data_IF_180741357547
#
_entry.id   IF_180741357547
#
_cell.length_a   1.000
_cell.length_b   1.000
_cell.length_c   1.000
_cell.angle_alpha   90.00
_cell.angle_beta   90.00
_cell.angle_gamma   90.00
#
_symmetry.space_group_name_H-M   'P 1'
#
loop_
_entity.id
_entity.type
_entity.pdbx_description
1 polymer ?
#
# COMPACT_ATOMS: atom_id res chain seq x y z
N UNK A 1 -59.30 1.24 -41.63
CA UNK A 1 -57.46 1.55 -41.18
C UNK A 1 -57.13 0.83 -39.95
N UNK A 2 -57.08 -0.20 -39.48
CA UNK A 2 -56.21 -1.69 -39.45
C UNK A 2 -54.80 -1.15 -38.94
N UNK A 3 -54.99 -1.36 -38.01
CA UNK A 3 -54.04 -1.58 -36.86
C UNK A 3 -52.53 -1.94 -37.54
N UNK A 4 -51.30 -2.73 -36.70
CA UNK A 4 -50.38 -3.27 -36.75
C UNK A 4 -48.89 -2.79 -37.33
N UNK A 5 -47.77 -2.74 -36.68
CA UNK A 5 -47.26 -4.06 -35.60
C UNK A 5 -46.15 -3.39 -35.04
N UNK A 6 -45.44 -4.03 -33.91
CA UNK A 6 -43.86 -4.28 -33.62
C UNK A 6 -42.72 -4.25 -34.66
N UNK A 7 -41.75 -3.85 -33.89
CA UNK A 7 -40.99 -4.50 -33.05
C UNK A 7 -40.17 -3.92 -32.39
N UNK A 8 -39.52 -4.25 -31.06
CA UNK A 8 -38.18 -4.84 -30.36
C UNK A 8 -36.88 -4.41 -30.86
N UNK A 9 -36.16 -3.66 -30.20
CA UNK A 9 -34.50 -4.12 -30.66
C UNK A 9 -34.27 -3.36 -29.11
N UNK A 10 -34.08 -4.62 -28.18
CA UNK A 10 -32.94 -4.62 -27.33
C UNK A 10 -31.48 -5.20 -27.66
N UNK A 11 -30.38 -3.67 -27.51
CA UNK A 11 -29.43 -4.08 -28.14
C UNK A 11 -28.38 -3.31 -26.49
N UNK A 12 -28.66 -4.73 -25.69
CA UNK A 12 -27.25 -4.92 -24.97
C UNK A 12 -26.42 -3.78 -24.48
N UNK A 13 -26.74 -3.06 -23.37
CA UNK A 13 -25.99 -2.43 -22.26
C UNK A 13 -25.14 -3.24 -21.81
N UNK A 14 -24.61 -4.24 -22.32
CA UNK A 14 -23.30 -5.38 -21.45
C UNK A 14 -21.92 -4.42 -22.23
N UNK A 15 -21.67 -3.34 -22.32
CA UNK A 15 -20.23 -2.85 -22.83
C UNK A 15 -19.82 -2.25 -21.47
N UNK A 16 -18.70 -3.00 -21.09
CA UNK A 16 -17.85 -3.26 -19.67
C UNK A 16 -17.36 -1.48 -19.89
N UNK A 17 -18.00 -0.85 -18.87
CA UNK A 17 -17.25 0.54 -18.62
C UNK A 17 -15.79 -0.06 -18.00
N UNK A 18 -14.83 0.18 -18.74
CA UNK A 18 -13.67 0.34 -18.52
C UNK A 18 -13.51 1.17 -17.21
N UNK A 19 -13.22 0.77 -16.17
CA UNK A 19 -13.38 2.03 -14.92
C UNK A 19 -12.04 3.07 -15.47
N UNK A 20 -12.43 4.40 -15.44
CA UNK A 20 -11.45 5.36 -15.88
C UNK A 20 -10.39 5.31 -15.22
N UNK A 21 -9.19 5.11 -15.61
CA UNK A 21 -7.90 5.25 -15.47
C UNK A 21 -7.92 6.42 -14.16
N UNK A 22 -7.71 6.55 -12.54
CA UNK A 22 -7.56 7.82 -11.99
C UNK A 22 -5.97 7.76 -11.48
N UNK A 23 -4.83 7.31 -12.12
CA UNK A 23 -3.47 7.33 -12.17
C UNK A 23 -2.86 7.34 -13.18
N UNK A 24 -1.63 7.76 -14.12
CA UNK A 24 -0.81 8.02 -14.50
C UNK A 24 0.20 8.17 -14.62
N UNK A 25 1.20 7.37 -14.99
CA UNK A 25 2.91 7.18 -14.89
C UNK A 25 3.41 8.71 -15.59
N UNK A 26 3.92 9.47 -15.12
CA UNK A 26 4.47 10.49 -15.80
C UNK A 26 5.87 10.41 -16.00
N UNK A 27 6.98 9.85 -15.12
CA UNK A 27 8.46 9.58 -15.50
C UNK A 27 8.47 8.49 -14.84
N UNK A 28 10.32 7.90 -15.70
CA UNK A 28 10.59 7.08 -15.03
C UNK A 28 12.08 7.05 -15.10
N UNK A 29 12.51 5.98 -14.61
CA UNK A 29 14.01 6.66 -14.19
C UNK A 29 15.07 4.89 -14.06
N UNK A 30 16.24 4.82 -14.22
CA UNK A 30 17.30 3.91 -13.39
C UNK A 30 17.13 4.33 -12.15
N UNK A 31 17.08 3.72 -10.98
CA UNK A 31 17.77 4.19 -9.20
C UNK A 31 18.91 2.76 -9.03
N UNK A 32 19.59 3.06 -9.06
CA UNK A 32 20.99 2.12 -8.11
C UNK A 32 20.68 2.74 -7.00
N UNK A 33 20.73 1.45 -6.24
CA UNK A 33 20.52 1.35 -4.46
C UNK A 33 21.66 0.50 -4.26
N UNK A 34 22.51 0.55 -2.71
CA UNK A 34 23.06 -0.48 -2.03
C UNK A 34 22.39 -1.77 -2.15
N UNK A 35 21.36 -1.94 -2.52
CA UNK A 35 20.61 -3.22 -3.22
C UNK A 35 20.11 -3.47 -4.12
N UNK A 36 21.23 -3.37 -4.88
CA UNK A 36 21.31 -2.98 -6.67
C UNK A 36 20.42 -1.96 -7.24
N UNK A 37 20.35 -2.66 -8.76
CA UNK A 37 19.19 -2.03 -9.92
C UNK A 37 17.94 -2.06 -9.62
N UNK A 38 17.25 -0.89 -9.82
CA UNK A 38 15.98 -0.90 -9.54
C UNK A 38 15.86 -0.03 -10.66
N UNK A 39 14.19 -0.01 -11.18
CA UNK A 39 13.59 0.83 -12.10
C UNK A 39 12.68 1.79 -11.07
N UNK A 40 12.78 3.35 -11.11
CA UNK A 40 11.51 4.28 -10.38
C UNK A 40 10.86 4.37 -11.38
N UNK A 41 9.62 4.81 -10.89
CA UNK A 41 8.82 4.94 -11.46
C UNK A 41 7.35 6.04 -11.05
N UNK A 42 7.39 7.49 -11.67
CA UNK A 42 6.94 8.25 -10.94
C UNK A 42 5.24 8.17 -11.53
N UNK A 43 4.24 8.14 -10.25
CA UNK A 43 3.00 8.38 -10.78
C UNK A 43 2.24 9.85 -10.29
N UNK A 44 0.53 10.26 -10.66
CA UNK A 44 0.32 11.00 -10.21
C UNK A 44 -1.26 10.63 -10.59
N UNK A 45 -1.96 11.14 -9.15
CA UNK A 45 -3.42 11.22 -9.21
C UNK A 45 -3.87 11.78 -10.45
N UNK A 46 -4.69 11.66 -11.07
CA UNK A 46 -5.73 12.22 -11.83
C UNK A 46 -6.97 12.53 -11.19
N UNK A 47 -7.48 12.10 -9.43
CA UNK A 47 -8.90 12.67 -9.00
C UNK A 47 -8.11 13.27 -7.84
N UNK A 48 -6.68 13.54 -7.16
CA UNK A 48 -6.42 14.84 -5.80
C UNK A 48 -4.95 14.94 -6.41
N UNK A 49 -4.51 15.98 -5.10
CA UNK A 49 -3.03 16.21 -5.57
C UNK A 49 -1.98 14.85 -5.18
N UNK A 50 -2.06 13.85 -5.07
CA UNK A 50 -1.43 12.89 -4.80
C UNK A 50 -0.71 12.45 -5.64
N UNK A 51 0.66 12.59 -5.52
CA UNK A 51 1.78 11.49 -6.41
C UNK A 51 2.24 10.23 -5.40
N UNK A 52 2.46 9.09 -6.27
CA UNK A 52 3.06 7.93 -6.23
C UNK A 52 4.17 7.56 -6.66
N UNK A 53 5.31 6.65 -6.20
CA UNK A 53 6.44 6.07 -6.50
C UNK A 53 5.94 4.54 -6.40
N UNK A 54 6.70 4.16 -7.40
CA UNK A 54 7.20 2.63 -7.36
C UNK A 54 8.60 2.31 -7.96
N UNK A 55 9.07 1.24 -7.14
CA UNK A 55 10.36 0.69 -7.29
C UNK A 55 9.88 -0.74 -8.09
N UNK A 56 10.51 -1.03 -8.84
CA UNK A 56 10.65 -2.37 -9.78
C UNK A 56 11.77 -2.83 -9.91
N UNK A 57 11.89 -4.01 -9.62
CA UNK A 57 13.08 -4.62 -10.23
C UNK A 57 12.77 -6.01 -11.06
N UNK A 58 13.75 -6.06 -12.11
CA UNK A 58 13.11 -7.23 -12.75
C UNK A 58 11.63 -7.51 -14.05
N UNK A 59 11.71 -8.02 -15.22
CA UNK A 59 10.89 -8.20 -15.66
C UNK A 59 9.04 -8.89 -14.98
N UNK A 60 8.45 -7.72 -15.15
CA UNK A 60 7.04 -7.80 -14.84
C UNK A 60 5.99 -8.07 -15.59
N UNK A 61 5.07 -9.28 -15.91
CA UNK A 61 4.46 -9.91 -16.60
C UNK A 61 3.05 -10.37 -15.33
N UNK A 62 1.66 -10.10 -16.34
CA UNK A 62 0.99 -11.00 -15.93
C UNK A 62 0.76 -12.03 -15.65
N UNK A 63 1.30 -13.27 -15.93
CA UNK A 63 1.62 -14.41 -15.68
C UNK A 63 2.40 -14.78 -14.56
N UNK A 64 3.28 -14.38 -14.07
CA UNK A 64 4.43 -14.78 -13.16
C UNK A 64 4.26 -13.93 -11.75
N UNK A 65 4.00 -14.96 -10.85
CA UNK A 65 3.61 -14.36 -9.22
C UNK A 65 4.79 -13.57 -8.83
N UNK A 66 5.03 -12.37 -8.82
CA UNK A 66 5.78 -11.60 -8.25
C UNK A 66 5.98 -10.92 -7.00
N UNK A 67 6.83 -10.70 -6.56
CA UNK A 67 6.72 -10.21 -5.05
C UNK A 67 6.01 -8.38 -5.15
N UNK A 68 5.14 -7.86 -3.89
CA UNK A 68 4.65 -6.82 -4.41
C UNK A 68 3.98 -6.14 -2.99
N UNK A 69 4.73 -5.21 -2.53
CA UNK A 69 4.23 -4.55 -1.74
C UNK A 69 3.55 -2.98 -1.92
N UNK A 70 2.50 -2.84 -1.00
CA UNK A 70 1.88 -1.34 -1.16
C UNK A 70 2.61 -0.94 0.24
N UNK A 71 3.26 0.32 0.30
CA UNK A 71 4.31 0.76 1.29
C UNK A 71 4.10 2.15 1.69
N UNK A 72 3.04 2.35 3.28
CA UNK A 72 2.64 3.75 3.07
C UNK A 72 3.44 4.87 3.86
N UNK A 73 3.90 6.01 3.30
CA UNK A 73 4.92 6.73 4.16
C UNK A 73 5.12 6.25 5.77
N UNK A 74 6.52 6.49 6.10
CA UNK A 74 6.75 6.56 7.81
C UNK A 74 8.39 7.57 7.58
N UNK A 75 7.54 8.80 7.73
CA UNK A 75 9.09 9.44 7.32
C UNK A 75 10.15 9.22 8.57
N UNK A 76 10.21 9.25 10.06
CA UNK A 76 10.59 8.90 11.14
C UNK A 76 10.75 7.14 11.00
N UNK A 77 10.47 6.27 10.56
CA UNK A 77 10.62 5.04 10.73
C UNK A 77 11.72 4.60 9.18
N UNK A 78 11.14 5.41 8.04
CA UNK A 78 11.83 4.39 6.24
C UNK A 78 12.85 6.15 6.67
N UNK A 79 13.52 6.70 7.08
CA UNK A 79 14.63 7.67 6.76
C UNK A 79 15.22 8.15 8.14
N UNK A 80 14.37 7.99 9.53
CA UNK A 80 15.09 8.35 10.61
C UNK A 80 15.32 7.26 11.21
N UNK A 81 15.26 6.27 11.17
CA UNK A 81 15.12 4.80 11.77
C UNK A 81 14.62 4.82 13.14
N UNK A 82 13.35 5.40 13.41
CA UNK A 82 12.75 5.45 14.58
C UNK A 82 12.31 3.68 14.77
N UNK A 83 13.03 3.76 16.22
CA UNK A 83 12.29 2.45 17.32
C UNK A 83 11.19 2.13 17.45
N UNK A 84 10.12 3.33 17.05
CA UNK A 84 8.56 3.54 17.56
C UNK A 84 7.63 2.63 16.80
N UNK A 85 8.42 2.22 15.91
CA UNK A 85 7.66 1.52 14.78
C UNK A 85 8.81 1.04 13.66
N UNK A 86 7.89 -0.20 12.90
CA UNK A 86 8.68 -1.27 12.07
C UNK A 86 8.20 -0.90 10.64
N UNK A 87 8.13 0.39 10.17
CA UNK A 87 8.07 0.74 8.73
C UNK A 87 9.19 0.73 8.68
N UNK A 88 10.32 1.63 8.40
CA UNK A 88 11.63 1.52 7.80
C UNK A 88 12.47 -0.02 7.65
N UNK A 89 12.28 -1.09 9.05
CA UNK A 89 12.33 -2.52 9.00
C UNK A 89 11.92 -3.42 7.83
N UNK A 90 10.40 -2.81 7.74
CA UNK A 90 9.75 -3.78 6.64
C UNK A 90 9.87 -2.99 5.12
N UNK A 91 10.34 -1.62 5.10
CA UNK A 91 10.62 -1.38 3.95
C UNK A 91 11.97 -1.60 3.22
N UNK A 92 13.51 -2.10 4.04
CA UNK A 92 14.52 -2.35 3.91
C UNK A 92 13.81 -3.75 3.51
N UNK A 93 13.38 -4.57 4.43
CA UNK A 93 13.32 -6.26 4.09
C UNK A 93 12.52 -6.48 2.76
N UNK A 94 11.57 -5.72 2.51
CA UNK A 94 11.00 -5.85 1.34
C UNK A 94 12.08 -5.99 0.18
N UNK A 95 12.73 -4.62 0.04
CA UNK A 95 13.86 -4.55 -1.04
C UNK A 95 14.85 -5.24 -1.10
N UNK A 96 15.18 -6.09 0.14
CA UNK A 96 16.04 -6.77 0.42
C UNK A 96 15.26 -8.20 -0.24
N UNK A 97 14.37 -8.68 -0.18
CA UNK A 97 13.45 -9.71 -0.67
C UNK A 97 13.37 -9.89 -1.89
N UNK A 98 12.88 -8.31 -2.56
CA UNK A 98 12.84 -8.29 -4.09
C UNK A 98 14.39 -8.33 -4.97
N UNK A 99 15.36 -7.89 -4.25
CA UNK A 99 16.53 -8.18 -4.84
C UNK A 99 17.32 -9.59 -4.79
N UNK A 100 17.41 -10.28 -3.96
CA UNK A 100 17.41 -11.26 -3.61
C UNK A 100 16.73 -12.33 -4.81
N UNK A 101 15.47 -11.79 -5.29
CA UNK A 101 14.10 -12.82 -6.16
C UNK A 101 14.90 -12.31 -7.65
N UNK A 102 15.21 -11.33 -7.53
CA UNK A 102 15.61 -10.38 -8.77
C UNK A 102 14.39 -10.27 -9.26
N UNK A 103 12.91 -10.34 -8.96
CA UNK A 103 11.87 -9.90 -9.56
C UNK A 103 10.55 -9.08 -8.47
N UNK A 104 10.35 -8.22 -8.46
CA UNK A 104 9.23 -7.25 -7.49
C UNK A 104 8.77 -6.00 -7.58
N UNK A 105 7.95 -5.52 -6.85
CA UNK A 105 7.85 -4.04 -7.19
C UNK A 105 7.33 -3.68 -5.45
N UNK A 106 7.49 -2.24 -4.99
CA UNK A 106 7.21 -1.63 -3.81
C UNK A 106 6.54 -0.15 -4.74
N UNK A 107 5.16 -0.22 -4.45
CA UNK A 107 4.91 1.22 -4.44
C UNK A 107 4.52 1.64 -2.93
N UNK A 108 5.40 3.00 -2.87
CA UNK A 108 5.32 3.76 -2.03
C UNK A 108 4.35 4.97 -2.28
N UNK A 109 3.72 4.94 -1.26
CA UNK A 109 2.32 5.55 -0.94
C UNK A 109 2.75 7.19 -0.13
N UNK A 110 2.61 8.58 -0.36
CA UNK A 110 2.69 9.24 0.20
C UNK A 110 1.82 9.97 1.52
N UNK A 111 1.26 8.91 2.17
CA UNK A 111 0.00 9.12 2.84
C UNK A 111 0.61 9.06 4.50
N UNK A 112 1.28 9.93 5.06
CA UNK A 112 1.97 9.87 5.90
C UNK A 112 1.33 9.57 7.34
N UNK A 113 1.28 8.79 8.38
CA UNK A 113 0.63 8.85 9.64
C UNK A 113 -0.94 8.17 9.71
N UNK A 114 -1.02 7.60 8.52
CA UNK A 114 -2.48 7.05 7.63
C UNK A 114 -3.20 8.22 7.32
N UNK A 115 -3.04 8.93 6.68
CA UNK A 115 -3.56 10.31 6.01
C UNK A 115 -3.62 11.11 6.65
N UNK A 116 -3.55 11.43 8.05
CA UNK A 116 -3.22 12.38 9.09
C UNK A 116 -2.02 13.24 8.80
N UNK A 117 -1.29 13.27 8.02
CA UNK A 117 0.03 13.70 7.97
C UNK A 117 1.46 13.79 8.54
N UNK A 118 2.85 14.45 8.65
CA UNK A 118 3.75 13.84 9.76
C UNK A 118 2.98 14.99 10.88
N UNK A 119 2.74 16.16 10.51
CA UNK A 119 2.63 17.17 11.90
C UNK A 119 1.69 16.71 13.11
N UNK A 120 0.25 16.16 12.74
CA UNK A 120 -0.49 15.42 13.60
C UNK A 120 0.34 13.94 13.86
N UNK A 121 0.76 13.18 13.20
CA UNK A 121 1.53 12.41 13.90
C UNK A 121 2.60 12.42 15.22
N UNK A 122 3.24 13.72 14.70
CA UNK A 122 4.31 14.37 16.04
C UNK A 122 3.31 14.46 16.78
N UNK A 123 2.37 15.39 16.92
CA UNK A 123 1.60 15.67 17.88
C UNK A 123 0.70 14.65 18.79
N UNK A 124 0.41 13.56 17.72
CA UNK A 124 0.10 12.04 18.57
C UNK A 124 0.89 11.28 19.18
N UNK A 125 2.10 10.99 18.82
CA UNK A 125 3.58 10.67 19.97
C UNK A 125 3.88 11.81 20.81
N UNK A 126 3.60 13.20 20.79
CA UNK A 126 3.52 13.76 22.44
C UNK A 126 2.69 13.60 23.04
N UNK A 127 1.43 13.21 22.66
CA UNK A 127 0.75 13.07 23.73
C UNK A 127 0.91 11.31 24.35
N UNK A 128 1.46 10.76 23.54
CA UNK A 128 1.77 9.30 23.69
C UNK A 128 3.00 9.32 24.87
N UNK A 129 3.97 10.05 24.65
CA UNK A 129 5.01 10.45 25.79
C UNK A 129 4.48 10.90 26.85
N UNK A 130 3.53 11.55 27.16
CA UNK A 130 2.88 12.29 27.84
C UNK A 130 1.87 10.82 28.61
N UNK A 131 1.87 9.65 28.42
CA UNK A 131 1.17 8.69 29.05
C UNK A 131 -0.07 8.49 28.19
N UNK A 132 -0.57 8.87 26.89
CA UNK A 132 -1.80 8.63 26.24
C UNK A 132 -1.38 7.55 25.30
N UNK A 133 -2.66 6.59 25.54
CA UNK A 133 -2.82 5.14 24.03
C UNK A 133 -2.98 6.17 22.94
N UNK A 134 -2.43 5.44 21.67
CA UNK A 134 -2.54 5.46 20.33
C UNK A 134 -4.32 5.87 20.06
N UNK A 135 -5.22 5.16 20.50
CA UNK A 135 -6.33 5.49 20.53
C UNK A 135 -7.08 6.89 20.68
N UNK A 136 -6.53 7.19 22.23
CA UNK A 136 -6.98 7.94 23.25
C UNK A 136 -6.38 9.81 22.47
N UNK A 137 -5.18 9.55 22.00
CA UNK A 137 -4.06 10.60 21.18
C UNK A 137 -4.44 10.90 20.09
N UNK A 138 -5.46 9.64 19.26
CA UNK A 138 -5.92 10.31 17.87
C UNK A 138 -7.82 11.22 18.45
N UNK A 139 -8.27 10.77 19.34
CA UNK A 139 -9.42 11.25 19.89
C UNK A 139 -9.37 12.48 20.58
N UNK A 140 -8.13 12.73 21.25
CA UNK A 140 -7.59 14.15 21.58
C UNK A 140 -7.76 14.93 20.60
N UNK A 141 -7.07 14.71 19.11
CA UNK A 141 -6.58 15.57 18.13
C UNK A 141 -7.87 15.23 17.27
N UNK A 142 -8.95 14.86 17.45
CA UNK A 142 -9.83 15.03 16.46
C UNK A 142 -9.65 14.01 15.30
N UNK A 143 -9.31 13.07 14.93
CA UNK A 143 -8.26 12.58 13.64
C UNK A 143 -9.07 11.23 13.60
N UNK A 144 -8.74 10.73 12.26
CA UNK A 144 -9.80 9.60 11.98
C UNK A 144 -8.20 8.31 12.35
N UNK A 145 -8.90 7.55 12.82
CA UNK A 145 -8.21 6.33 13.27
C UNK A 145 -7.31 5.71 12.00
N UNK A 146 -7.62 5.41 10.53
CA UNK A 146 -7.34 4.78 9.46
C UNK A 146 -7.84 6.08 8.22
N UNK A 147 -7.16 6.69 7.46
CA UNK A 147 -8.04 7.80 6.47
C UNK A 147 -7.18 6.53 5.36
N UNK A 148 -6.71 5.86 4.77
CA UNK A 148 -5.89 5.27 4.11
C UNK A 148 -6.85 5.23 2.94
N UNK A 149 -6.53 5.09 1.73
CA UNK A 149 -7.27 3.89 0.20
C UNK A 149 -5.95 3.71 -0.06
N UNK A 150 -6.38 2.37 -0.86
CA UNK A 150 -5.32 2.04 -1.30
C UNK A 150 -5.42 1.40 -2.84
N UNK A 151 -6.80 1.98 -3.51
CA UNK A 151 -7.02 1.69 -4.67
C UNK A 151 -6.41 2.21 -6.05
N UNK A 152 -5.47 3.52 -5.46
CA UNK A 152 -4.50 4.04 -6.40
C UNK A 152 -3.06 3.77 -6.64
N UNK A 153 -3.02 3.00 -5.08
CA UNK A 153 -1.81 1.86 -5.11
C UNK A 153 -2.00 0.59 -6.04
N UNK A 154 -3.18 -0.18 -6.35
CA UNK A 154 -3.30 -1.76 -6.95
C UNK A 154 -3.10 -0.68 -8.03
N UNK A 155 -4.21 0.37 -8.69
CA UNK A 155 -4.08 0.66 -10.13
C UNK A 155 -2.74 0.86 -10.35
N UNK A 156 -1.54 1.40 -9.62
CA UNK A 156 -0.29 1.82 -10.34
C UNK A 156 0.61 0.39 -10.44
N UNK A 157 -0.30 -1.26 -9.50
CA UNK A 157 0.99 -2.10 -9.70
C UNK A 157 -0.29 -2.76 -11.29
N UNK A 158 -1.02 -2.64 -11.31
CA UNK A 158 -1.71 -3.23 -12.94
C UNK A 158 -1.39 -2.35 -13.89
N UNK A 159 -0.71 -1.23 -13.64
CA UNK A 159 -0.06 -0.10 -14.73
C UNK A 159 1.14 -0.52 -15.18
N UNK A 160 2.34 -1.22 -13.89
CA UNK A 160 3.11 -2.07 -14.01
C UNK A 160 3.30 -3.33 -14.83
N UNK A 161 2.06 -3.94 -15.08
CA UNK A 161 1.63 -5.17 -15.80
C UNK A 161 1.70 -6.02 -14.65
N UNK A 162 1.41 -6.02 -13.34
CA UNK A 162 1.05 -7.00 -12.18
C UNK A 162 -0.31 -7.42 -12.68
N UNK A 163 -0.62 -8.46 -12.64
CA UNK A 163 -1.56 -9.30 -11.81
C UNK A 163 -1.75 -10.25 -11.19
N UNK A 164 -0.92 -11.21 -10.97
CA UNK A 164 -0.37 -12.49 -10.17
C UNK A 164 0.68 -11.44 -9.16
N UNK A 165 0.31 -11.81 -7.47
CA UNK A 165 1.05 -11.39 -6.87
C UNK A 165 1.55 -11.79 -5.95
N UNK A 166 2.72 -12.21 -5.15
CA UNK A 166 3.12 -12.12 -3.73
C UNK A 166 3.43 -11.28 -2.91
N UNK A 167 2.25 -11.28 -1.79
CA UNK A 167 1.40 -9.25 -1.60
C UNK A 167 2.40 -9.80 -0.21
N UNK A 168 3.26 -8.65 -0.29
CA UNK A 168 4.24 -8.44 0.91
C UNK A 168 3.72 -7.54 2.28
N UNK A 169 3.08 -8.30 3.11
CA UNK A 169 2.35 -7.68 4.02
C UNK A 169 1.60 -7.94 5.22
N UNK A 170 2.04 -7.44 6.15
CA UNK A 170 0.88 -8.23 7.40
C UNK A 170 -0.42 -7.39 7.70
N UNK A 171 -0.89 -6.37 6.76
CA UNK A 171 -2.03 -5.28 7.12
C UNK A 171 -2.95 -6.35 6.08
N UNK A 172 -3.92 -7.17 7.01
CA UNK A 172 -5.28 -7.89 6.06
C UNK A 172 -6.23 -6.41 5.50
N UNK A 173 -6.16 -5.48 5.63
CA UNK A 173 -7.21 -4.62 4.40
C UNK A 173 -5.99 -4.36 3.39
N UNK A 174 -4.64 -4.00 3.32
CA UNK A 174 -3.90 -4.28 2.02
C UNK A 174 -3.88 -5.77 1.21
N UNK A 175 -3.95 -6.74 1.47
CA UNK A 175 -4.46 -7.66 0.89
C UNK A 175 -5.88 -7.98 0.28
N UNK A 176 -7.09 -7.59 1.14
CA UNK A 176 -8.36 -7.37 0.91
C UNK A 176 -8.69 -5.98 -0.63
N UNK A 177 -7.61 -4.74 -0.44
CA UNK A 177 -7.46 -4.15 -1.73
C UNK A 177 -6.87 -4.58 -3.07
N UNK A 178 -5.81 -4.96 -2.32
CA UNK A 178 -5.11 -6.08 -3.85
C UNK A 178 -6.00 -7.22 -4.57
N UNK A 179 -6.84 -7.49 -3.77
CA UNK A 179 -7.77 -8.68 -4.02
C UNK A 179 -8.91 -7.70 -4.64
N UNK A 180 -9.63 -7.24 -4.00
CA UNK A 180 -10.87 -6.63 -4.65
C UNK A 180 -10.54 -5.52 -5.85
N UNK A 181 -9.12 -4.75 -5.82
CA UNK A 181 -8.45 -4.41 -6.80
C UNK A 181 -8.50 -4.80 -8.03
N UNK A 182 -8.48 -6.49 -8.43
CA UNK A 182 -8.45 -6.87 -9.18
C UNK A 182 -7.07 -8.08 -9.75
N UNK A 183 -5.90 -8.06 -8.14
CA UNK A 183 -4.89 -8.43 -8.01
C UNK A 183 -5.25 -10.03 -7.74
N UNK A 184 -4.79 -10.85 -8.33
CA UNK A 184 -4.48 -12.73 -8.02
C UNK A 184 -3.53 -12.48 -7.05
N UNK A 185 -4.01 -12.52 -5.61
CA UNK A 185 -2.98 -12.80 -4.68
C UNK A 185 -2.75 -13.98 -4.37
N UNK A 186 -1.48 -14.60 -4.84
CA UNK A 186 -1.45 -16.16 -4.83
C UNK A 186 -0.86 -16.55 -3.70
N UNK A 187 0.00 -15.89 -2.84
CA UNK A 187 0.47 -15.38 -1.99
C UNK A 187 1.00 -14.58 -0.80
N UNK A 188 0.68 -14.63 0.83
CA UNK A 188 0.75 -14.04 1.50
C UNK A 188 2.27 -13.77 2.18
N UNK A 189 2.91 -12.88 1.79
CA UNK A 189 4.49 -13.03 2.43
C UNK A 189 4.39 -12.17 3.34
N UNK A 190 4.83 -12.91 4.93
CA UNK A 190 4.88 -12.78 5.76
C UNK A 190 6.00 -11.49 6.02
N UNK A 191 6.32 -10.25 6.89
CA UNK A 191 7.61 -10.04 7.47
C UNK A 191 7.69 -9.62 9.28
N UNK A 192 8.55 -11.05 9.39
CA UNK A 192 8.86 -10.85 10.69
C UNK A 192 9.96 -10.02 10.71
N UNK A 193 9.89 -9.05 11.61
CA UNK A 193 10.85 -7.60 12.40
C UNK A 193 10.62 -7.95 13.52
N UNK A 194 11.97 -8.44 14.36
CA UNK A 194 11.99 -8.37 15.34
C UNK A 194 11.66 -6.71 16.29
N UNK A 195 10.26 -6.73 17.39
CA UNK A 195 10.04 -5.49 17.75
C UNK A 195 11.57 -5.18 18.53
N UNK A 196 11.47 -3.46 17.97
CA UNK A 196 12.47 -3.12 19.33
C UNK A 196 11.16 -3.12 20.38
N UNK A 197 11.91 -2.73 21.78
CA UNK A 197 11.25 -2.15 22.89
C UNK A 197 10.11 -1.22 22.77
N UNK A 198 10.24 0.11 21.75
CA UNK A 198 9.70 1.20 21.68
C UNK A 198 8.54 0.56 20.94
N UNK A 199 8.65 -0.26 19.81
CA UNK A 199 7.78 -0.45 19.04
C UNK A 199 6.21 -1.69 19.76
N UNK A 200 6.88 -2.25 20.54
CA UNK A 200 6.21 -3.42 21.29
C UNK A 200 4.62 -3.19 21.64
N UNK A 201 4.54 -1.92 22.32
CA UNK A 201 3.01 -1.21 22.14
C UNK A 201 2.35 -1.01 21.12
N UNK A 202 3.03 -0.52 20.02
CA UNK A 202 2.00 -0.10 18.46
C UNK A 202 1.93 -0.92 18.16
N UNK A 203 2.87 -2.54 18.05
CA UNK A 203 2.27 -3.53 17.43
C UNK A 203 1.37 -4.43 18.05
N UNK A 204 1.46 -4.64 19.34
CA UNK A 204 0.61 -4.85 20.12
C UNK A 204 -1.22 -4.58 19.73
N UNK A 205 -1.10 -2.79 19.22
CA UNK A 205 -1.93 -2.03 19.24
C UNK A 205 -2.73 -2.21 18.09
N UNK A 206 -1.63 -2.41 17.03
CA UNK A 206 -1.90 -3.14 15.44
C UNK A 206 -2.97 -4.31 15.72
N UNK A 207 -2.09 -5.37 16.27
CA UNK A 207 -2.69 -6.95 16.07
C UNK A 207 -3.60 -7.02 17.15
N UNK A 208 -4.32 -5.97 17.80
CA UNK A 208 -5.47 -6.20 18.62
C UNK A 208 -6.71 -5.29 18.63
N UNK A 209 -6.24 -3.78 17.82
CA UNK A 209 -7.41 -2.96 17.67
C UNK A 209 -7.37 -2.86 16.19
N UNK A 210 -6.67 -3.55 15.52
CA UNK A 210 -6.72 -3.30 13.97
C UNK A 210 -6.43 -4.72 12.91
N UNK A 211 -6.52 -5.46 13.56
CA UNK A 211 -6.46 -7.00 13.04
C UNK A 211 -5.14 -7.26 12.48
N UNK A 212 -4.03 -6.64 12.21
CA UNK A 212 -2.45 -6.73 11.59
C UNK A 212 -2.33 -8.49 12.43
N UNK A 213 -2.15 -9.26 11.23
CA UNK A 213 -1.76 -10.64 11.36
C UNK A 213 0.00 -10.49 11.76
N UNK A 214 0.19 -10.28 13.02
CA UNK A 214 1.75 -10.55 13.60
C UNK A 214 1.99 -11.25 14.41
N UNK A 215 2.49 -12.18 13.98
CA UNK A 215 3.34 -13.05 15.46
C UNK A 215 4.10 -12.82 16.27
N UNK A 216 3.99 -12.44 17.45
CA UNK A 216 4.61 -11.98 18.41
C UNK A 216 5.13 -13.09 18.66
N UNK A 217 6.94 -13.14 18.95
CA UNK A 217 7.64 -14.14 19.75
C UNK A 217 7.52 -13.62 21.34
N UNK A 218 7.01 -14.74 21.98
CA UNK A 218 6.83 -14.59 23.41
C UNK A 218 8.32 -14.76 23.94
#
# INVERSE_FOLDING_TARGET
MLSEGRCRNLLSVAGHLRAQKTVLKVAETRLPTERGEFRLHGYRSLVSDEDFVCLSKGEVSAHVPTLARIHSQCLTGDVFGSTKCDCGPQLRRTLDLISAEGRGAVVYQFQEGRGIGIINKIRAYALQDEGADTVEANERLGLGVDLREYRQCVEVLHDLGLVKVRAVTNNPDKLRAMAEGGLEVTERVQLDIEPARDAVFYLNTKKRRMGHLIETAS
#
